data_IF_374279365619
#
_entry.id   IF_374279365619
#
_cell.length_a   1.000
_cell.length_b   1.000
_cell.length_c   1.000
_cell.angle_alpha   90.00
_cell.angle_beta   90.00
_cell.angle_gamma   90.00
#
_symmetry.space_group_name_H-M   'P 1'
#
loop_
_entity.id
_entity.type
_entity.pdbx_description
1 polymer ?
#
# COMPACT_ATOMS: atom_id res chain seq x y z
N UNK A 1 24.45 0.78 5.54
CA UNK A 1 23.24 0.27 5.06
C UNK A 1 22.74 -1.32 6.36
N UNK A 2 21.78 -0.94 6.50
CA UNK A 2 21.26 -1.86 7.41
C UNK A 2 19.97 -3.47 7.10
N UNK A 3 20.42 -4.32 7.18
CA UNK A 3 19.87 -5.34 7.03
C UNK A 3 19.36 -5.98 8.78
N UNK A 4 18.30 -5.95 7.99
CA UNK A 4 17.41 -7.12 9.33
C UNK A 4 17.21 -8.01 9.34
N UNK A 5 17.81 -8.81 8.73
CA UNK A 5 17.93 -10.42 8.17
C UNK A 5 17.01 -11.39 8.76
N UNK A 6 16.01 -11.39 10.02
CA UNK A 6 15.40 -12.27 10.60
C UNK A 6 13.87 -11.41 10.87
N UNK A 7 13.03 -12.04 11.01
CA UNK A 7 11.39 -11.32 10.95
C UNK A 7 11.39 -10.37 12.63
N UNK A 8 11.96 -11.75 13.47
CA UNK A 8 12.24 -11.19 14.98
C UNK A 8 12.96 -9.36 14.72
N UNK A 9 13.43 -8.83 14.02
CA UNK A 9 14.03 -7.47 14.32
C UNK A 9 13.08 -6.60 13.78
N UNK A 10 11.98 -7.04 12.93
CA UNK A 10 10.92 -5.94 13.01
C UNK A 10 10.06 -5.71 14.19
N UNK A 11 9.33 -7.52 14.66
CA UNK A 11 8.92 -7.32 15.62
C UNK A 11 9.30 -6.49 16.92
N UNK A 12 10.95 -6.46 17.20
CA UNK A 12 11.23 -5.90 18.50
C UNK A 12 10.79 -4.45 17.98
N UNK A 13 10.80 -3.84 16.84
CA UNK A 13 10.09 -2.22 16.49
C UNK A 13 8.65 -2.06 16.84
N UNK A 14 8.14 -3.20 17.10
CA UNK A 14 6.78 -3.39 17.26
C UNK A 14 5.58 -2.75 15.90
N UNK A 15 6.60 -3.55 14.73
CA UNK A 15 6.23 -3.63 13.29
C UNK A 15 5.42 -5.17 13.05
N UNK A 16 4.36 -5.18 13.14
CA UNK A 16 3.79 -6.56 13.03
C UNK A 16 3.92 -7.03 11.67
N UNK A 17 3.56 -8.34 11.10
CA UNK A 17 3.16 -8.55 9.54
C UNK A 17 2.02 -7.60 8.81
N UNK A 18 2.54 -7.93 7.93
CA UNK A 18 1.31 -7.66 7.01
C UNK A 18 0.84 -8.14 6.15
N UNK A 19 -0.31 -8.92 5.60
CA UNK A 19 -0.96 -9.51 4.78
C UNK A 19 -0.95 -8.96 3.40
N UNK A 20 -0.56 -9.56 2.74
CA UNK A 20 -0.93 -9.05 1.37
C UNK A 20 -2.50 -9.23 0.66
N UNK A 21 -3.20 -8.58 -0.17
CA UNK A 21 -4.82 -8.45 -0.03
C UNK A 21 -4.64 -9.30 -1.04
N UNK A 22 -4.08 -10.04 -2.23
CA UNK A 22 -4.31 -11.09 -2.69
C UNK A 22 -4.08 -12.09 -2.26
N UNK A 23 -3.70 -12.64 -0.72
CA UNK A 23 -3.98 -13.19 -0.18
C UNK A 23 -5.29 -13.37 0.82
N UNK A 24 -6.45 -12.70 0.66
CA UNK A 24 -7.75 -12.42 1.66
C UNK A 24 -8.82 -12.90 0.34
N UNK A 25 -9.87 -12.74 1.12
CA UNK A 25 -11.23 -13.26 0.27
C UNK A 25 -11.67 -11.82 -0.10
N UNK A 26 -12.46 -11.85 -1.00
CA UNK A 26 -13.26 -11.06 -1.67
C UNK A 26 -14.19 -10.38 -0.89
N UNK A 27 -14.61 -10.81 0.31
CA UNK A 27 -14.69 -9.60 1.33
C UNK A 27 -14.17 -8.33 1.98
N UNK A 28 -12.79 -8.96 1.95
CA UNK A 28 -12.10 -8.44 3.14
C UNK A 28 -10.66 -7.88 2.34
N UNK A 29 -10.51 -8.04 0.86
CA UNK A 29 -9.95 -7.30 0.13
C UNK A 29 -10.83 -6.72 -1.18
N UNK A 30 -10.23 -5.93 -1.97
CA UNK A 30 -10.63 -5.69 -3.48
C UNK A 30 -9.81 -6.93 -4.53
N UNK A 31 -9.14 -7.42 -3.93
CA UNK A 31 -7.90 -8.27 -4.61
C UNK A 31 -7.90 -9.61 -4.34
N UNK A 32 -8.51 -9.77 -3.20
CA UNK A 32 -9.38 -10.96 -2.52
C UNK A 32 -9.98 -12.44 -3.77
N UNK A 33 -9.61 -13.13 -3.42
CA UNK A 33 -10.33 -14.65 -3.96
C UNK A 33 -9.79 -14.47 -5.05
N UNK A 34 -10.89 -15.16 -6.08
CA UNK A 34 -10.05 -16.48 -7.33
C UNK A 34 -9.80 -17.67 -6.96
N UNK A 35 -9.83 -18.45 -8.14
CA UNK A 35 -9.17 -20.28 -8.18
C UNK A 35 -7.67 -19.97 -8.09
N UNK A 36 -7.08 -20.09 -7.09
CA UNK A 36 -5.15 -20.71 -6.98
C UNK A 36 -4.67 -18.83 -6.46
N UNK A 37 -3.56 -19.17 -6.73
CA UNK A 37 -2.73 -17.76 -6.51
C UNK A 37 -2.86 -16.54 -8.03
N UNK A 38 -3.71 -15.31 -7.68
CA UNK A 38 -3.97 -14.97 -8.64
C UNK A 38 -3.61 -13.48 -8.74
N UNK A 39 -3.16 -12.77 -10.10
CA UNK A 39 -2.57 -11.78 -9.89
C UNK A 39 -3.50 -10.61 -9.50
N UNK A 40 -3.73 -8.63 -9.59
CA UNK A 40 -4.15 -8.02 -9.19
C UNK A 40 -5.81 -7.84 -9.59
N UNK A 41 -5.44 -8.22 -11.00
CA UNK A 41 -6.53 -8.28 -12.09
C UNK A 41 -7.52 -7.08 -12.33
N UNK A 42 -7.13 -6.22 -11.58
CA UNK A 42 -7.87 -4.25 -11.76
C UNK A 42 -5.97 -3.58 -11.59
N UNK A 43 -7.13 -2.25 -11.64
CA UNK A 43 -5.58 -1.25 -10.66
C UNK A 43 -5.59 -1.62 -9.68
N UNK A 44 -4.28 -1.66 -8.86
CA UNK A 44 -3.75 -1.63 -7.78
C UNK A 44 -4.47 -0.61 -6.53
N UNK A 45 -5.12 -1.48 -5.55
CA UNK A 45 -6.09 -0.43 -4.57
C UNK A 45 -5.32 -1.26 -3.38
N UNK A 46 -5.69 -0.34 -2.00
CA UNK A 46 -5.63 0.00 -1.07
C UNK A 46 -7.31 -1.58 -0.64
N UNK A 47 -7.19 -1.71 0.75
CA UNK A 47 -8.41 -2.56 1.12
C UNK A 47 -9.64 -1.66 0.90
N UNK A 48 -9.59 -0.25 1.03
CA UNK A 48 -10.65 0.20 0.88
C UNK A 48 -11.12 0.86 -0.72
N UNK A 49 -10.44 0.96 -1.21
CA UNK A 49 -10.51 0.98 -3.00
C UNK A 49 -9.63 1.86 -3.27
N UNK A 50 -8.75 2.60 -2.65
CA UNK A 50 -8.27 3.93 -3.20
C UNK A 50 -7.13 3.52 -3.94
N UNK A 51 -6.74 3.89 -5.09
CA UNK A 51 -5.62 3.67 -5.88
C UNK A 51 -4.00 3.82 -5.11
N UNK A 52 -2.96 2.99 -5.24
CA UNK A 52 -1.70 2.58 -4.67
C UNK A 52 -1.07 3.14 -5.32
N UNK A 53 -1.07 2.89 -6.70
CA UNK A 53 0.29 3.06 -7.80
C UNK A 53 0.07 4.39 -8.16
N UNK A 54 0.43 5.73 -8.27
CA UNK A 54 0.85 6.99 -8.87
C UNK A 54 -0.71 7.89 -8.26
N UNK A 55 -1.10 7.14 -7.81
CA UNK A 55 -2.59 8.07 -7.13
C UNK A 55 -2.21 9.52 -6.11
N UNK A 56 -2.51 10.71 -6.51
CA UNK A 56 -1.82 11.56 -5.63
C UNK A 56 -3.50 12.04 -4.51
N UNK A 57 -2.91 11.87 -3.16
CA UNK A 57 -3.63 11.73 -2.05
C UNK A 57 -3.77 13.09 -1.79
N UNK A 58 -3.38 13.90 -1.72
CA UNK A 58 -3.20 15.48 -1.23
C UNK A 58 -3.88 16.57 -2.84
N UNK A 59 -5.38 17.17 -2.07
CA UNK A 59 -6.23 17.54 -3.43
C UNK A 59 -6.48 19.27 -2.84
N UNK A 60 -5.91 19.17 -1.53
CA UNK A 60 -6.06 20.76 -0.82
C UNK A 60 -5.48 22.11 -1.66
N UNK A 61 -6.67 22.75 -2.56
CA UNK A 61 -6.21 24.05 -2.94
C UNK A 61 -5.41 25.00 -2.19
N UNK A 62 -5.56 25.50 -1.08
CA UNK A 62 -5.04 26.07 -0.22
C UNK A 62 -3.89 26.31 0.31
N UNK A 63 -3.55 24.94 0.75
CA UNK A 63 -2.10 24.82 0.76
C UNK A 63 -0.72 24.80 -0.11
N UNK A 64 -1.65 24.49 -1.58
CA UNK A 64 -0.86 24.47 -2.58
C UNK A 64 -0.27 25.90 -3.42
N UNK A 65 -0.25 27.19 -2.84
CA UNK A 65 -0.13 28.20 -3.42
C UNK A 65 1.34 28.70 -2.66
N UNK A 66 1.76 28.11 -1.77
CA UNK A 66 3.40 27.98 -1.43
C UNK A 66 3.93 27.31 -1.78
N UNK A 67 4.24 26.33 -2.39
CA UNK A 67 4.91 25.08 -2.87
C UNK A 67 5.31 25.58 -4.17
N UNK A 68 6.22 25.57 -4.27
CA UNK A 68 7.16 26.58 -5.91
C UNK A 68 7.64 24.83 -6.14
N UNK A 69 8.09 23.85 -5.48
CA UNK A 69 8.57 22.90 -6.82
C UNK A 69 8.05 21.32 -5.83
N UNK A 70 7.63 20.58 -6.44
CA UNK A 70 6.95 18.88 -5.73
C UNK A 70 8.95 18.46 -5.59
N UNK A 71 8.74 17.37 -4.63
CA UNK A 71 9.82 16.39 -4.31
C UNK A 71 9.75 15.47 -5.68
N UNK A 72 11.47 15.50 -6.10
CA UNK A 72 12.01 14.71 -6.80
C UNK A 72 12.22 13.23 -6.03
N UNK A 73 12.15 12.10 -7.02
CA UNK A 73 12.47 11.17 -6.71
C UNK A 73 13.96 11.12 -6.08
#
# INVERSE_FOLDING_TARGET
NINWDKAGRSRWKGKRPTVRGVAMNSVDHPHGGGEGKTGEGRHPVDPWGNLTKGYRTRNNKRTQVMIVSRRKK
#
